data_IF_101975739213
#
_entry.id   IF_101975739213
#
_cell.length_a   1.000
_cell.length_b   1.000
_cell.length_c   1.000
_cell.angle_alpha   90.00
_cell.angle_beta   90.00
_cell.angle_gamma   90.00
#
_symmetry.space_group_name_H-M   'P 1'
#
loop_
_entity.id
_entity.type
_entity.pdbx_description
1 polymer ?
#
# COMPACT_ATOMS: atom_id res chain seq x y z
N UNK A 1 -12.61 6.67 13.45
CA UNK A 1 -12.54 8.12 12.65
C UNK A 1 -11.61 8.78 12.69
N UNK A 2 -10.92 9.67 13.51
CA UNK A 2 -9.76 10.22 13.18
C UNK A 2 -8.64 9.59 12.41
N UNK A 3 -8.34 8.35 13.19
CA UNK A 3 -7.43 7.20 12.46
C UNK A 3 -7.54 7.12 10.94
N UNK A 4 -8.63 7.56 10.75
CA UNK A 4 -8.64 7.10 9.00
C UNK A 4 -8.62 8.56 8.52
N UNK A 5 -9.09 9.45 9.11
CA UNK A 5 -9.17 10.83 8.21
C UNK A 5 -7.49 11.63 8.26
N UNK A 6 -6.33 11.00 8.78
CA UNK A 6 -5.21 11.21 8.48
C UNK A 6 -4.13 10.53 7.58
N UNK A 7 -4.76 9.15 7.41
CA UNK A 7 -3.96 8.52 6.33
C UNK A 7 -4.73 8.71 5.11
N UNK A 8 -5.65 9.19 4.68
CA UNK A 8 -6.45 9.39 3.78
C UNK A 8 -6.14 11.08 3.67
N UNK A 9 -5.72 11.74 4.26
CA UNK A 9 -5.19 12.78 4.13
C UNK A 9 -4.07 12.97 3.36
N UNK A 10 -3.22 12.18 4.14
CA UNK A 10 -1.77 12.43 3.75
C UNK A 10 -1.31 11.26 2.64
N UNK A 11 -2.12 10.10 2.28
CA UNK A 11 -2.03 10.03 1.10
C UNK A 11 -2.14 10.03 -0.01
N UNK A 12 -3.39 11.05 -0.13
CA UNK A 12 -4.03 11.83 -0.95
C UNK A 12 -2.60 13.17 -1.27
N UNK A 13 -2.53 13.56 -0.57
CA UNK A 13 -1.03 14.69 -0.69
C UNK A 13 -0.07 13.63 -0.83
N UNK A 14 0.07 12.40 -0.79
CA UNK A 14 1.46 12.10 -1.32
C UNK A 14 1.05 11.48 -2.55
N UNK A 15 0.20 11.06 -3.11
CA UNK A 15 0.04 10.72 -4.78
C UNK A 15 0.06 11.50 -5.14
N UNK A 16 -0.68 12.46 -4.94
CA UNK A 16 -0.74 13.79 -6.31
C UNK A 16 0.16 14.60 -6.21
N UNK A 17 1.08 14.43 -4.73
CA UNK A 17 2.75 15.25 -4.85
C UNK A 17 3.65 14.48 -5.80
N UNK A 18 3.70 13.27 -5.21
CA UNK A 18 4.50 12.07 -6.02
C UNK A 18 4.40 11.20 -7.04
N UNK A 19 2.92 10.97 -7.51
CA UNK A 19 2.71 9.79 -8.25
C UNK A 19 3.09 10.10 -10.10
N UNK A 20 3.05 11.10 -10.54
CA UNK A 20 3.95 11.35 -11.39
C UNK A 20 5.09 11.12 -11.99
N UNK A 21 6.26 11.43 -10.63
CA UNK A 21 7.61 11.27 -10.07
C UNK A 21 8.09 9.69 -9.86
N UNK A 22 7.23 9.36 -9.16
CA UNK A 22 7.45 7.74 -8.24
C UNK A 22 6.66 7.07 -8.31
N UNK A 23 5.28 7.24 -9.24
CA UNK A 23 4.08 6.30 -9.58
C UNK A 23 3.36 6.19 -7.04
N UNK A 24 4.19 6.52 -6.48
CA UNK A 24 3.43 7.01 -4.98
C UNK A 24 3.28 5.51 -4.44
N UNK A 25 3.94 4.86 -4.05
CA UNK A 25 3.86 3.42 -4.01
C UNK A 25 4.04 3.33 -2.22
N UNK A 26 4.92 4.20 -1.78
CA UNK A 26 4.99 3.94 -0.26
C UNK A 26 4.43 2.87 0.34
N UNK A 27 4.71 1.24 -0.11
CA UNK A 27 4.19 0.53 0.28
C UNK A 27 5.22 -0.99 -0.40
N UNK A 28 6.17 -1.53 0.79
CA UNK A 28 6.64 -2.68 -0.33
C UNK A 28 5.69 -3.82 -1.21
N UNK A 29 4.66 -4.04 -0.39
CA UNK A 29 3.79 -5.11 -1.02
C UNK A 29 2.96 -4.30 -2.41
N UNK A 30 2.64 -3.10 -2.13
CA UNK A 30 2.27 -2.28 -3.56
C UNK A 30 3.31 -2.13 -4.53
N UNK A 31 4.51 -1.86 -4.19
CA UNK A 31 5.55 -2.07 -4.98
C UNK A 31 6.08 -3.43 -5.50
N UNK A 32 5.82 -4.84 -4.81
CA UNK A 32 6.04 -5.63 -5.33
C UNK A 32 4.88 -5.69 -6.52
N UNK A 33 3.64 -5.44 -5.86
CA UNK A 33 2.68 -5.88 -7.21
C UNK A 33 2.80 -5.00 -8.54
N UNK A 34 3.44 -3.89 -8.40
CA UNK A 34 3.57 -3.08 -9.42
C UNK A 34 4.80 -3.90 -10.46
N UNK A 35 5.73 -4.62 -9.69
CA UNK A 35 6.85 -5.38 -10.27
C UNK A 35 6.45 -6.21 -11.09
N UNK A 36 5.24 -7.17 -10.57
CA UNK A 36 4.62 -8.18 -10.80
C UNK A 36 3.85 -7.83 -12.34
N UNK A 37 3.29 -6.50 -12.35
CA UNK A 37 2.55 -6.13 -13.39
C UNK A 37 3.29 -5.58 -14.39
N UNK A 38 4.53 -5.58 -14.18
CA UNK A 38 5.53 -4.87 -15.26
C UNK A 38 5.65 -3.63 -15.23
N UNK A 39 5.65 -3.02 -14.73
CA UNK A 39 5.18 -1.23 -14.37
C UNK A 39 6.64 -0.82 -13.97
N UNK A 40 7.65 -1.43 -13.49
CA UNK A 40 8.82 -1.69 -12.36
C UNK A 40 9.96 -2.30 -12.63
N UNK A 41 11.12 -2.07 -12.64
CA UNK A 41 11.96 -3.17 -12.67
C UNK A 41 12.56 -3.49 -11.97
N UNK A 42 13.05 -4.51 -11.83
CA UNK A 42 13.92 -5.60 -10.42
C UNK A 42 14.70 -4.36 -9.67
N UNK A 43 15.81 -3.42 -10.23
CA UNK A 43 16.27 -2.89 -9.84
C UNK A 43 15.59 -1.38 -9.06
N UNK A 44 14.72 -0.87 -9.92
CA UNK A 44 13.42 0.18 -9.17
C UNK A 44 12.91 -0.70 -7.75
N UNK A 45 12.89 -1.23 -7.78
CA UNK A 45 12.18 -2.63 -6.85
C UNK A 45 12.72 -2.57 -5.34
N UNK A 46 14.21 -2.32 -5.35
CA UNK A 46 15.45 -2.04 -4.40
C UNK A 46 15.56 -0.77 -4.25
N UNK A 47 15.34 0.46 -4.86
CA UNK A 47 15.35 1.73 -4.70
C UNK A 47 13.84 2.26 -3.60
N UNK A 48 12.55 1.59 -4.10
CA UNK A 48 11.53 1.75 -3.47
C UNK A 48 11.49 1.35 -1.84
N UNK A 49 11.82 -0.06 -1.81
CA UNK A 49 11.87 -0.42 -0.63
C UNK A 49 12.48 0.37 0.50
N UNK A 50 13.87 0.50 -0.09
CA UNK A 50 15.27 1.24 0.60
C UNK A 50 14.52 2.17 1.60
N UNK A 51 13.90 3.18 0.32
CA UNK A 51 13.27 4.55 0.40
C UNK A 51 11.81 4.30 1.53
N UNK A 52 11.14 3.43 1.07
CA UNK A 52 9.93 3.35 2.13
C UNK A 52 10.29 3.01 3.44
N UNK A 53 10.75 1.96 3.31
CA UNK A 53 11.61 1.89 4.52
C UNK A 53 12.12 2.60 6.06
N UNK A 54 12.84 3.38 5.02
CA UNK A 54 13.58 4.34 5.62
C UNK A 54 12.78 5.88 6.15
N UNK A 55 11.55 5.74 5.10
CA UNK A 55 10.71 6.85 5.84
C UNK A 55 9.38 6.51 6.45
N UNK A 56 9.17 5.15 6.81
CA UNK A 56 8.51 4.70 7.97
C UNK A 56 9.46 4.55 8.86
N UNK A 57 10.65 4.52 9.35
CA UNK A 57 11.86 4.98 10.05
C UNK A 57 11.53 6.38 10.52
N UNK A 58 11.97 7.02 9.89
CA UNK A 58 12.02 8.33 9.61
C UNK A 58 10.69 9.25 10.49
N UNK A 59 9.66 8.77 9.82
CA UNK A 59 7.68 9.08 10.05
C UNK A 59 7.28 8.31 11.71
N UNK A 60 7.92 7.10 11.83
CA UNK A 60 8.07 6.69 13.59
C UNK A 60 8.94 7.23 14.69
N UNK A 61 10.24 7.79 13.93
CA UNK A 61 10.98 8.28 15.18
C UNK A 61 10.13 10.15 15.21
N UNK A 62 9.77 10.53 14.40
CA UNK A 62 9.02 11.85 14.78
C UNK A 62 8.06 11.23 15.47
N UNK A 63 7.29 10.56 15.69
CA UNK A 63 5.97 10.62 16.41
C UNK A 63 6.76 10.40 17.70
N UNK A 64 7.93 9.13 17.89
CA UNK A 64 8.65 9.10 19.13
C UNK A 64 9.12 10.25 20.02
N UNK A 65 9.89 11.02 18.97
CA UNK A 65 10.50 12.21 19.53
C UNK A 65 9.73 13.07 20.08
N UNK A 66 9.00 14.07 19.19
CA UNK A 66 7.50 14.87 19.55
C UNK A 66 6.59 14.40 20.07
N UNK A 67 5.83 13.15 19.72
CA UNK A 67 4.40 12.93 20.57
C UNK A 67 4.88 12.56 21.43
N UNK A 68 5.82 11.42 21.43
CA UNK A 68 6.02 10.81 22.71
C UNK A 68 5.35 9.11 22.80
N UNK A 69 5.55 8.46 24.09
CA UNK A 69 4.74 6.86 23.77
C UNK A 69 3.45 7.13 23.73
N UNK A 70 2.93 8.09 23.98
CA UNK A 70 1.30 7.92 23.82
C UNK A 70 0.59 7.65 22.93
N UNK A 71 1.11 7.66 21.56
CA UNK A 71 0.99 7.39 20.62
C UNK A 71 0.84 5.87 19.95
N UNK A 72 1.51 5.15 20.63
CA UNK A 72 1.77 4.03 20.71
C UNK A 72 3.11 3.67 19.73
N UNK A 73 3.69 4.90 19.15
CA UNK A 73 4.13 4.81 17.67
C UNK A 73 3.71 4.50 16.25
N UNK A 74 1.99 4.56 16.30
CA UNK A 74 1.35 3.89 15.12
C UNK A 74 1.35 2.73 14.95
N UNK A 75 1.45 1.70 16.02
CA UNK A 75 2.26 0.12 15.66
C UNK A 75 0.71 -0.42 15.38
N UNK A 76 0.26 -1.44 14.51
CA UNK A 76 -0.36 -2.24 14.40
C UNK A 76 -0.95 -3.19 15.05
N UNK A 77 -2.04 -3.25 15.72
CA UNK A 77 -2.08 -4.92 16.70
C UNK A 77 -3.76 -5.07 16.10
N UNK A 78 -3.67 -6.42 16.12
CA UNK A 78 -4.58 -7.12 15.98
C UNK A 78 -5.48 -7.50 17.29
N UNK A 79 -7.08 -7.01 16.69
CA UNK A 79 -7.56 -8.44 17.78
C UNK A 79 -7.99 -9.60 18.18
N UNK A 80 -6.92 -10.04 19.38
CA UNK A 80 -7.01 -11.48 19.48
C UNK A 80 -8.70 -11.78 20.16
N UNK A 81 -10.00 -11.31 20.08
CA UNK A 81 -10.99 -11.79 20.78
C UNK A 81 -11.55 -12.26 19.21
N UNK A 82 -10.66 -12.46 18.28
CA UNK A 82 -11.32 -12.67 16.75
C UNK A 82 -9.91 -13.84 16.58
N UNK A 83 -10.20 -15.16 15.98
CA UNK A 83 -9.47 -15.94 15.49
C UNK A 83 -8.22 -15.49 14.32
N UNK A 84 -7.13 -15.79 14.86
CA UNK A 84 -6.21 -15.30 14.05
C UNK A 84 -6.49 -15.86 12.41
N UNK A 85 -7.01 -16.57 11.85
CA UNK A 85 -7.30 -16.76 10.18
C UNK A 85 -8.33 -15.68 10.05
N UNK A 86 -9.26 -15.23 11.21
CA UNK A 86 -10.19 -13.77 10.58
C UNK A 86 -9.42 -12.75 10.37
N UNK A 87 -8.62 -12.33 11.45
CA UNK A 87 -7.89 -11.31 11.15
C UNK A 87 -6.71 -11.41 9.83
N UNK A 88 -6.10 -12.37 9.50
CA UNK A 88 -5.43 -12.85 8.70
C UNK A 88 -5.85 -12.48 7.48
N UNK A 89 -7.36 -13.20 7.23
CA UNK A 89 -7.98 -13.04 6.16
C UNK A 89 -8.96 -11.51 6.24
N UNK A 90 -8.46 -10.63 7.06
CA UNK A 90 -9.41 -9.68 6.93
C UNK A 90 -8.04 -8.81 6.31
N UNK A 91 -6.83 -8.79 6.64
CA UNK A 91 -5.41 -7.78 6.30
C UNK A 91 -5.15 -8.27 4.62
N UNK A 92 -5.44 -9.46 4.33
CA UNK A 92 -5.17 -10.06 3.16
C UNK A 92 -6.34 -9.37 2.30
N UNK A 93 -7.56 -8.93 2.85
CA UNK A 93 -8.40 -8.35 2.07
C UNK A 93 -8.51 -6.99 1.74
N UNK A 94 -8.49 -6.02 3.14
CA UNK A 94 -7.90 -4.80 3.02
C UNK A 94 -6.45 -4.33 1.91
N UNK A 95 -5.29 -5.55 1.80
CA UNK A 95 -4.61 -5.11 1.46
C UNK A 95 -4.75 -5.35 -1.03
N UNK A 96 -5.90 -6.43 -0.99
CA UNK A 96 -6.09 -7.03 -1.96
C UNK A 96 -7.31 -5.21 -2.70
N UNK A 97 -8.34 -4.78 -1.78
CA UNK A 97 -9.02 -3.74 -2.33
C UNK A 97 -8.12 -2.58 -2.37
N UNK A 98 -6.98 -2.53 -2.00
CA UNK A 98 -6.33 -1.02 -1.91
C UNK A 98 -5.49 -1.36 -2.95
N UNK A 99 -4.86 -2.60 -3.24
CA UNK A 99 -4.17 -2.27 -4.28
C UNK A 99 -5.07 -2.52 -6.04
N UNK A 100 -6.17 -3.22 -5.31
CA UNK A 100 -7.62 -2.78 -6.31
C UNK A 100 -7.87 -1.94 -7.05
N UNK A 101 -8.33 -0.93 -6.03
CA UNK A 101 -8.76 0.41 -6.47
C UNK A 101 -7.01 0.90 -7.14
N UNK A 102 -5.81 0.79 -6.58
CA UNK A 102 -4.55 1.39 -7.41
C UNK A 102 -4.75 0.71 -8.48
N UNK A 103 -4.96 -0.13 -8.93
CA UNK A 103 -4.35 -1.07 -10.59
C UNK A 103 -6.17 0.00 -11.29
N UNK A 104 -6.76 0.00 -10.92
CA UNK A 104 -8.43 0.06 -11.52
C UNK A 104 -8.29 1.24 -11.90
N UNK A 105 -7.39 2.35 -11.33
CA UNK A 105 -7.25 3.81 -11.51
C UNK A 105 -5.90 3.65 -12.20
N UNK A 106 -5.45 3.08 -12.44
CA UNK A 106 -4.17 3.21 -13.97
C UNK A 106 -4.29 2.69 -15.04
N UNK A 107 -5.11 1.60 -15.00
CA UNK A 107 -5.87 0.96 -16.01
C UNK A 107 -6.81 2.06 -16.51
N UNK A 108 -7.46 2.24 -16.04
CA UNK A 108 -9.01 3.53 -16.44
C UNK A 108 -8.02 4.75 -16.33
N UNK A 109 -7.78 4.97 -18.14
CA UNK A 109 -7.67 6.47 -18.46
C UNK A 109 -8.16 7.56 -17.63
N UNK A 110 -9.56 7.76 -17.69
CA UNK A 110 -10.53 9.07 -17.39
C UNK A 110 -10.19 8.98 -15.76
N UNK A 111 -9.68 8.08 -14.86
CA UNK A 111 -9.77 7.77 -13.71
C UNK A 111 -8.20 8.22 -12.79
N UNK A 112 -7.15 8.46 -13.56
CA UNK A 112 -5.65 8.72 -13.16
C UNK A 112 -5.42 9.63 -12.52
N UNK A 113 -6.50 11.30 -12.61
CA UNK A 113 -6.31 11.81 -11.58
C UNK A 113 -7.11 12.22 -10.86
N UNK A 114 -7.97 11.30 -10.38
CA UNK A 114 -8.36 11.18 -9.05
C UNK A 114 -7.91 9.88 -7.93
N UNK A 115 -7.03 9.51 -8.38
CA UNK A 115 -6.03 8.90 -8.44
C UNK A 115 -5.76 8.80 -5.96
N UNK A 116 -5.25 10.06 -5.95
CA UNK A 116 -5.47 10.79 -4.47
C UNK A 116 -6.65 9.86 -3.75
N UNK A 117 -7.43 10.83 -4.11
CA UNK A 117 -8.99 10.91 -3.68
C UNK A 117 -9.15 9.11 -3.43
N UNK A 118 -8.99 8.19 -4.72
CA UNK A 118 -9.27 6.93 -4.32
C UNK A 118 -8.35 6.27 -3.50
N UNK A 119 -7.29 6.46 -4.10
CA UNK A 119 -6.31 5.29 -2.89
C UNK A 119 -6.38 5.96 -1.36
N UNK A 120 -6.69 7.44 -1.49
CA UNK A 120 -6.30 7.46 0.29
C UNK A 120 -7.85 7.41 0.85
N UNK A 121 -8.79 7.38 0.46
CA UNK A 121 -10.14 6.96 0.05
C UNK A 121 -10.45 5.35 0.68
N UNK A 122 -10.12 4.34 0.04
CA UNK A 122 -10.27 3.25 0.48
C UNK A 122 -9.18 2.44 1.85
N UNK A 123 -7.62 3.14 1.81
CA UNK A 123 -7.13 3.44 3.01
C UNK A 123 -7.71 3.66 4.07
N UNK A 124 -8.71 4.82 3.92
CA UNK A 124 -9.71 5.48 5.17
C UNK A 124 -10.92 4.24 5.37
N UNK A 125 -11.23 4.18 4.52
CA UNK A 125 -12.55 2.74 4.47
C UNK A 125 -11.95 1.54 5.00
N UNK A 126 -10.83 1.02 5.09
CA UNK A 126 -10.05 -0.45 5.30
C UNK A 126 -9.97 0.11 7.06
N UNK A 127 -9.63 1.12 7.07
CA UNK A 127 -8.70 1.28 8.63
C UNK A 127 -10.43 2.08 9.43
N UNK A 128 -11.47 2.20 8.84
CA UNK A 128 -12.95 2.47 9.11
C UNK A 128 -13.48 1.23 10.01
N UNK A 129 -13.56 0.39 8.80
CA UNK A 129 -14.41 -0.55 9.12
C UNK A 129 -13.62 -2.29 9.38
N UNK A 130 -12.16 -2.41 9.19
CA UNK A 130 -11.25 -3.58 9.20
C UNK A 130 -10.12 -3.26 10.36
N UNK A 131 -9.90 -2.10 10.96
CA UNK A 131 -9.07 -2.09 11.73
C UNK A 131 -9.57 -2.46 12.82
N UNK A 132 -10.46 -2.75 13.90
CA UNK A 132 -11.01 -3.45 14.51
C UNK A 132 -10.96 -4.62 14.67
N UNK A 133 -10.71 -5.39 13.55
CA UNK A 133 -9.97 -6.87 13.69
C UNK A 133 -8.80 -6.43 13.81
N UNK A 134 -8.21 -6.22 12.32
CA UNK A 134 -6.60 -6.43 12.13
C UNK A 134 -5.57 -5.80 12.89
N UNK A 135 -5.88 -4.38 12.95
CA UNK A 135 -5.63 -3.32 12.84
C UNK A 135 -5.43 -2.76 11.22
N UNK A 136 -5.55 -3.02 10.22
CA UNK A 136 -5.29 -2.43 8.96
C UNK A 136 -4.22 -1.38 8.85
N UNK A 137 -2.87 -2.40 8.69
CA UNK A 137 -1.70 -2.00 8.52
C UNK A 137 -1.98 -1.58 6.29
N UNK A 138 -2.18 -2.96 6.12
CA UNK A 138 -2.05 -3.36 4.44
C UNK A 138 -0.48 -2.61 3.98
N UNK A 139 0.07 -2.55 4.99
CA UNK A 139 1.55 -2.15 4.52
C UNK A 139 3.01 -2.74 5.43
N UNK A 140 3.59 -3.02 4.77
CA UNK A 140 4.70 -4.13 5.46
C UNK A 140 6.19 -2.78 6.43
N UNK A 141 6.60 -1.83 5.56
CA UNK A 141 7.38 -0.74 5.93
C UNK A 141 6.43 0.00 7.22
N UNK A 142 5.00 0.38 7.27
CA UNK A 142 4.33 1.26 7.68
C UNK A 142 4.30 0.05 9.48
N UNK A 143 4.03 -1.16 9.37
CA UNK A 143 4.36 -2.07 10.18
C UNK A 143 5.99 -2.48 10.60
N UNK A 144 6.80 -2.28 9.77
CA UNK A 144 8.04 -2.83 10.37
C UNK A 144 8.60 -1.60 11.60
N UNK A 145 8.69 -0.69 11.42
CA UNK A 145 9.37 1.10 11.57
C UNK A 145 8.90 0.93 13.47
N UNK A 146 7.62 0.92 13.67
CA UNK A 146 7.29 1.11 15.23
C UNK A 146 7.18 -0.15 15.69
N UNK A 147 7.49 -1.07 15.22
CA UNK A 147 8.03 -2.96 15.71
C UNK A 147 9.73 -2.79 16.58
N UNK A 148 10.12 -2.14 15.56
CA UNK A 148 11.53 -1.73 15.35
C UNK A 148 12.04 -0.83 16.77
N UNK A 149 11.29 0.35 16.27
CA UNK A 149 11.89 1.64 18.03
C UNK A 149 10.85 0.61 19.10
N UNK A 150 9.55 -0.06 18.87
CA UNK A 150 9.29 -0.28 20.30
C UNK A 150 9.60 -1.57 21.06
N UNK A 151 10.43 -2.12 20.09
CA UNK A 151 11.08 -3.53 20.07
C UNK A 151 9.82 -4.90 20.28
N UNK A 152 8.52 -4.64 19.86
CA UNK A 152 7.72 -5.47 19.38
C UNK A 152 7.55 -6.20 18.44
N UNK A 153 7.53 -7.25 18.15
CA UNK A 153 7.61 -8.11 17.22
C UNK A 153 6.60 -9.00 17.05
N UNK A 154 6.15 -9.28 17.93
CA UNK A 154 5.39 -10.55 18.04
C UNK A 154 3.77 -10.62 16.74
N UNK A 155 3.39 -9.45 16.25
CA UNK A 155 2.34 -9.52 15.47
C UNK A 155 3.04 -9.21 14.01
N UNK A 156 4.55 -8.81 14.02
CA UNK A 156 4.91 -8.05 12.35
C UNK A 156 5.30 -9.49 11.32
N UNK A 157 4.75 -10.72 11.83
CA UNK A 157 5.03 -11.41 10.90
C UNK A 157 3.08 -11.31 9.77
N UNK A 158 2.55 -11.49 10.71
CA UNK A 158 1.41 -10.74 9.65
C UNK A 158 1.17 -9.96 9.07
N UNK A 159 1.45 -8.77 9.33
CA UNK A 159 2.20 -7.50 8.22
C UNK A 159 2.51 -7.93 7.53
N UNK A 160 3.91 -8.39 7.70
CA UNK A 160 4.83 -9.11 6.52
C UNK A 160 4.20 -10.11 5.85
N UNK A 161 3.54 -10.82 5.74
CA UNK A 161 2.77 -11.76 5.04
C UNK A 161 1.48 -11.68 4.77
N UNK A 162 0.29 -11.06 5.30
CA UNK A 162 -0.86 -10.87 4.76
C UNK A 162 -1.13 -9.62 3.60
N UNK A 163 -0.10 -8.61 3.63
CA UNK A 163 -0.48 -7.37 2.68
C UNK A 163 0.36 -8.15 1.32
N UNK A 164 1.67 -8.89 1.14
CA UNK A 164 1.95 -9.37 0.22
C UNK A 164 1.27 -10.28 -0.36
N UNK A 165 0.49 -11.31 0.11
CA UNK A 165 -0.95 -11.97 -0.08
C UNK A 165 -1.95 -11.45 -0.79
N UNK A 166 -2.53 -10.36 0.06
CA UNK A 166 -3.58 -9.63 -1.07
C UNK A 166 -2.91 -8.46 -2.29
N UNK A 167 -2.03 -7.99 -1.76
CA UNK A 167 -1.75 -6.95 -3.53
C UNK A 167 -1.46 -8.23 -4.46
N UNK A 168 -0.77 -9.55 -4.07
CA UNK A 168 -0.59 -10.54 -4.92
C UNK A 168 -1.77 -10.68 -5.68
N UNK A 169 -2.86 -10.84 -5.25
CA UNK A 169 -3.85 -11.40 -5.63
C UNK A 169 -4.36 -10.40 -6.61
N UNK A 170 -4.44 -9.27 -5.80
CA UNK A 170 -5.36 -8.35 -7.34
C UNK A 170 -3.74 -8.13 -8.17
N UNK A 171 -2.79 -7.94 -8.17
CA UNK A 171 -1.82 -7.99 -9.12
C UNK A 171 -1.96 -9.30 -10.36
N UNK A 172 -2.27 -10.17 -10.09
CA UNK A 172 -2.68 -11.61 -11.09
C UNK A 172 -3.88 -10.90 -11.84
N UNK A 173 -4.91 -10.65 -10.87
CA UNK A 173 -5.91 -10.78 -11.45
C UNK A 173 -5.84 -9.46 -13.06
N UNK A 174 -4.76 -8.53 -12.64
CA UNK A 174 -4.51 -7.06 -13.34
C UNK A 174 -3.78 -7.64 -14.60
N UNK A 175 -2.91 -8.26 -14.20
CA UNK A 175 -1.44 -8.77 -14.89
C UNK A 175 -1.96 -8.80 -16.33
N UNK A 176 -2.83 -9.71 -16.57
CA UNK A 176 -3.21 -9.59 -18.46
C UNK A 176 -3.65 -8.46 -19.06
N UNK A 177 -4.37 -8.21 -18.45
CA UNK A 177 -4.86 -6.72 -18.70
C UNK A 177 -4.03 -5.54 -19.06
N UNK A 178 -3.20 -5.13 -17.79
CA UNK A 178 -1.85 -4.41 -18.29
C UNK A 178 -1.00 -4.82 -19.46
N UNK A 179 -0.93 -6.49 -19.75
CA UNK A 179 0.31 -7.22 -21.05
C UNK A 179 -0.72 -6.31 -21.99
N UNK A 180 -1.87 -6.59 -22.01
CA UNK A 180 -2.66 -6.39 -23.69
C UNK A 180 -3.05 -4.88 -23.74
N UNK A 181 -3.49 -4.15 -22.86
CA UNK A 181 -3.03 -3.01 -22.70
C UNK A 181 -1.87 -1.90 -23.36
N UNK A 182 -1.02 -2.83 -22.69
CA UNK A 182 0.72 -2.10 -23.37
C UNK A 182 0.47 -2.39 -24.89
N UNK A 183 0.29 -3.84 -25.46
CA UNK A 183 0.68 -4.16 -27.01
C UNK A 183 -0.26 -3.43 -27.36
N UNK A 184 -1.52 -3.14 -27.17
CA UNK A 184 -2.46 -2.03 -28.27
C UNK A 184 -2.06 -1.03 -28.34
N UNK A 185 -1.43 -0.46 -27.22
CA UNK A 185 -0.72 1.26 -27.40
C UNK A 185 1.06 0.86 -28.49
N UNK A 186 1.69 -0.37 -28.38
CA UNK A 186 2.76 -0.25 -28.57
C UNK A 186 2.16 -0.45 -30.92
N UNK A 187 1.16 -1.79 -30.54
CA UNK A 187 1.01 -2.14 -32.21
C UNK A 187 0.08 -0.42 -32.87
N UNK A 188 -0.49 0.38 -32.28
CA UNK A 188 -0.98 1.99 -32.84
C UNK A 188 0.14 3.16 -32.73
N UNK A 189 0.76 3.05 -32.31
CA UNK A 189 2.00 3.64 -32.31
C UNK A 189 2.64 3.12 -33.47
N UNK A 190 2.90 1.82 -34.04
CA UNK A 190 3.87 1.60 -34.85
C UNK A 190 2.99 1.67 -36.32
N UNK A 191 1.68 1.99 -36.80
CA UNK A 191 0.94 2.17 -37.33
C UNK A 191 0.83 3.74 -37.91
N UNK A 192 1.05 4.64 -36.89
CA UNK A 192 0.93 6.03 -36.84
C UNK A 192 2.28 6.67 -37.48
N UNK A 193 3.83 5.72 -37.62
CA UNK A 193 5.50 6.01 -37.79
C UNK A 193 5.47 5.49 -39.30
N UNK A 194 4.58 4.63 -39.98
CA UNK A 194 4.83 4.59 -41.22
C UNK A 194 3.81 4.89 -42.05
#
# INVERSE_FOLDING_TARGET
PFAAVAPFIALLIGVYSFGKISLAHFNPAVTIGYYVTGHITKIQVLYYLIAEIIGALLGSLFVLIFIGEKANLGSNAPNYDFSIFLIFSVEVLASTLLMGVIFYVVYTKGLRGFSGVAIGGIVALDILFLAFISGASMNPARALAPALLSGTFDDLWLYWSAPFVGTLIAAFLFRGKFQLQRDEIRNNNDYIVD
#
